data_IF_413364949460
#
_entry.id   IF_413364949460
#
_cell.length_a   1.000
_cell.length_b   1.000
_cell.length_c   1.000
_cell.angle_alpha   90.00
_cell.angle_beta   90.00
_cell.angle_gamma   90.00
#
_symmetry.space_group_name_H-M   'P 1'
#
loop_
_entity.id
_entity.type
_entity.pdbx_description
1 polymer ?
#
# COMPACT_ATOMS: atom_id res chain seq x y z
N UNK A 1 -8.36 21.39 -17.08
CA UNK A 1 -9.02 20.20 -16.34
C UNK A 1 -9.72 20.84 -15.08
N UNK A 2 -10.98 21.04 -14.57
CA UNK A 2 -11.22 21.30 -13.61
C UNK A 2 -11.81 20.69 -12.13
N UNK A 3 -11.57 18.65 -12.63
CA UNK A 3 -11.68 18.22 -11.94
C UNK A 3 -10.23 17.63 -11.35
N UNK A 4 -10.26 17.55 -9.85
CA UNK A 4 -8.79 17.23 -9.50
C UNK A 4 -8.95 15.63 -9.53
N UNK A 5 -9.34 14.78 -9.09
CA UNK A 5 -8.71 13.21 -9.30
C UNK A 5 -10.36 12.34 -9.21
N UNK A 6 -10.30 11.45 -9.85
CA UNK A 6 -11.11 10.13 -9.72
C UNK A 6 -11.21 9.87 -8.26
N UNK A 7 -12.64 9.50 -8.30
CA UNK A 7 -13.18 8.37 -6.95
C UNK A 7 -14.33 7.68 -7.07
N UNK A 8 -14.50 6.60 -6.45
CA UNK A 8 -16.57 5.82 -7.13
C UNK A 8 -17.15 6.35 -6.89
N UNK A 9 -17.75 6.54 -8.13
CA UNK A 9 -19.43 7.16 -8.33
C UNK A 9 -20.29 6.25 -9.35
N UNK A 10 -19.89 4.84 -9.61
CA UNK A 10 -20.85 4.19 -9.96
C UNK A 10 -21.86 3.20 -9.14
N UNK A 11 -23.27 3.08 -9.54
CA UNK A 11 -23.90 1.73 -8.54
C UNK A 11 -23.57 1.83 -6.92
N UNK A 12 -23.54 3.21 -6.43
CA UNK A 12 -22.91 3.25 -4.90
C UNK A 12 -24.51 3.50 -4.10
N UNK A 13 -24.63 2.40 -3.61
CA UNK A 13 -25.24 2.28 -2.46
C UNK A 13 -25.30 2.96 -1.31
N UNK A 14 -26.51 3.78 -0.82
CA UNK A 14 -26.87 4.69 0.06
C UNK A 14 -27.98 4.65 0.42
N UNK A 15 -28.33 5.78 1.56
CA UNK A 15 -29.93 5.58 2.41
C UNK A 15 -30.46 6.53 1.88
N UNK A 16 -31.80 6.86 1.41
CA UNK A 16 -32.19 7.94 0.76
C UNK A 16 -33.62 8.43 1.28
N UNK A 17 -34.43 9.20 1.58
CA UNK A 17 -35.16 9.97 2.37
C UNK A 17 -36.02 9.29 2.18
N UNK A 18 -37.33 9.31 3.10
CA UNK A 18 -38.41 8.60 3.76
C UNK A 18 -37.70 7.11 4.08
N UNK A 19 -36.77 6.73 4.29
CA UNK A 19 -35.81 5.22 4.82
C UNK A 19 -35.88 4.23 3.71
N UNK A 20 -34.77 3.64 3.88
CA UNK A 20 -34.51 2.34 2.81
C UNK A 20 -33.16 2.90 2.33
N UNK A 21 -33.04 2.18 1.03
CA UNK A 21 -31.41 2.27 0.08
C UNK A 21 -31.66 2.05 -1.49
N UNK A 22 -30.71 2.60 -1.66
CA UNK A 22 -31.02 3.04 -3.39
C UNK A 22 -29.48 2.58 -3.88
N UNK A 23 -29.33 2.10 -5.11
CA UNK A 23 -27.72 2.64 -5.80
C UNK A 23 -28.22 4.04 -6.80
N UNK A 24 -27.50 4.93 -7.13
CA UNK A 24 -26.98 5.73 -7.76
C UNK A 24 -25.66 6.09 -8.41
N UNK A 25 -25.78 6.52 -9.43
CA UNK A 25 -23.99 6.72 -10.20
C UNK A 25 -23.84 8.21 -10.44
N UNK A 26 -22.99 8.97 -10.33
CA UNK A 26 -22.46 10.40 -10.47
C UNK A 26 -20.94 11.22 -9.38
N UNK A 27 -21.11 12.04 -10.14
CA UNK A 27 -20.08 12.48 -9.42
C UNK A 27 -20.12 13.16 -7.97
N UNK A 28 -21.62 13.01 -7.65
CA UNK A 28 -22.38 13.40 -6.53
C UNK A 28 -22.37 12.36 -5.51
N UNK A 29 -21.93 10.80 -6.17
CA UNK A 29 -21.55 9.80 -5.61
C UNK A 29 -20.04 10.00 -4.83
N UNK A 30 -18.93 9.95 -5.99
CA UNK A 30 -18.03 10.66 -5.82
C UNK A 30 -17.45 11.29 -4.60
N UNK A 31 -18.15 12.71 -4.91
CA UNK A 31 -17.87 13.49 -3.63
C UNK A 31 -17.89 13.18 -2.02
N UNK A 32 -18.32 12.36 -1.98
CA UNK A 32 -19.17 12.07 -0.35
C UNK A 32 -17.49 10.73 0.07
N UNK A 33 -17.20 10.19 -1.18
CA UNK A 33 -16.45 8.96 -0.81
C UNK A 33 -14.48 9.93 -0.64
N UNK A 34 -14.51 10.94 -1.53
CA UNK A 34 -13.00 12.38 -1.07
C UNK A 34 -13.06 13.11 0.27
N UNK A 35 -14.56 13.49 0.57
CA UNK A 35 -14.79 14.32 1.81
C UNK A 35 -14.34 13.24 3.10
N UNK A 36 -15.10 11.86 3.11
CA UNK A 36 -15.07 10.70 3.96
C UNK A 36 -13.44 10.41 4.25
N UNK A 37 -12.28 10.68 3.09
CA UNK A 37 -11.27 10.29 2.81
C UNK A 37 -10.52 11.47 3.86
N UNK A 38 -10.76 12.52 3.43
CA UNK A 38 -10.19 14.10 3.98
C UNK A 38 -10.44 13.98 5.35
N UNK A 39 -11.66 13.37 5.63
CA UNK A 39 -12.01 13.61 7.18
C UNK A 39 -10.96 12.73 7.98
N UNK A 40 -10.93 11.24 7.42
CA UNK A 40 -9.87 10.17 8.09
C UNK A 40 -8.43 10.80 7.84
N UNK A 41 -8.04 11.00 6.82
CA UNK A 41 -6.66 11.98 6.86
C UNK A 41 -6.17 13.13 7.87
N UNK A 42 -7.55 14.21 8.55
CA UNK A 42 -7.35 15.06 9.37
C UNK A 42 -7.56 14.65 10.71
N UNK A 43 -8.21 13.06 10.91
CA UNK A 43 -8.60 12.55 12.01
C UNK A 43 -6.85 12.10 12.66
N UNK A 44 -6.31 11.46 11.31
CA UNK A 44 -4.57 11.19 11.67
C UNK A 44 -3.57 12.46 11.67
N UNK A 45 -3.68 13.78 10.58
CA UNK A 45 -2.71 14.77 10.73
C UNK A 45 -3.93 16.01 10.81
N UNK A 46 -4.45 16.32 11.77
CA UNK A 46 -5.22 17.72 12.48
C UNK A 46 -4.62 18.95 11.67
N UNK A 47 -3.27 18.85 12.01
CA UNK A 47 -2.59 20.35 11.70
C UNK A 47 -2.43 20.66 9.87
N UNK A 48 -2.93 19.85 9.31
CA UNK A 48 -2.74 20.16 7.94
C UNK A 48 -3.87 21.54 7.22
N UNK A 49 -3.32 22.23 6.29
CA UNK A 49 -4.42 22.92 5.55
C UNK A 49 -4.86 22.16 4.81
N UNK A 50 -5.67 23.05 4.24
CA UNK A 50 -6.72 22.69 3.09
C UNK A 50 -5.84 22.77 1.91
N UNK A 51 -4.84 23.57 1.37
CA UNK A 51 -3.65 22.93 0.20
C UNK A 51 -3.25 21.86 0.35
N UNK A 52 -2.56 21.35 1.50
CA UNK A 52 -1.97 20.06 2.11
C UNK A 52 -2.60 19.02 1.78
N UNK A 53 -4.17 18.78 2.18
CA UNK A 53 -4.78 18.16 2.62
C UNK A 53 -5.42 17.74 0.89
N UNK A 54 -5.28 18.33 0.51
CA UNK A 54 -5.71 18.32 -1.06
C UNK A 54 -4.68 17.69 -1.97
N UNK A 55 -3.61 18.27 -1.74
CA UNK A 55 -2.30 17.71 -2.35
C UNK A 55 -2.27 16.25 -1.71
N UNK A 56 -1.84 15.82 -0.94
CA UNK A 56 -1.83 15.22 -0.03
C UNK A 56 -2.97 13.54 -0.74
N UNK A 57 -3.95 14.18 -0.94
CA UNK A 57 -5.29 12.77 -1.50
C UNK A 57 -5.25 12.94 -2.91
N UNK A 58 -4.56 13.95 -3.47
CA UNK A 58 -4.13 13.71 -5.30
C UNK A 58 -3.08 12.99 -5.57
N UNK A 59 -1.98 13.05 -4.68
CA UNK A 59 -0.48 12.63 -4.64
C UNK A 59 -0.56 11.23 -4.06
N UNK A 60 -1.20 10.60 -3.42
CA UNK A 60 -1.75 9.16 -2.72
C UNK A 60 -2.44 8.48 -3.42
N UNK A 61 -3.12 9.01 -4.39
CA UNK A 61 -4.20 8.26 -5.67
C UNK A 61 -3.27 7.16 -5.93
N UNK A 62 -4.03 6.09 -6.37
CA UNK A 62 -3.62 5.39 -7.60
C UNK A 62 -3.60 5.65 -9.59
N UNK A 63 -2.56 5.86 -9.58
CA UNK A 63 -2.47 6.16 -11.15
C UNK A 63 -3.36 5.60 -11.71
N UNK A 64 -4.12 6.12 -13.20
CA UNK A 64 -4.90 5.08 -13.62
C UNK A 64 -5.13 5.68 -15.14
N UNK A 65 -4.65 5.23 -16.08
CA UNK A 65 -4.48 5.59 -17.50
C UNK A 65 -5.97 6.16 -17.99
N UNK A 66 -7.16 5.62 -17.67
CA UNK A 66 -8.37 6.13 -18.00
C UNK A 66 -8.84 7.81 -17.42
N UNK A 67 -7.76 7.95 -16.10
CA UNK A 67 -7.93 9.27 -15.85
C UNK A 67 -7.24 10.14 -16.64
N UNK A 68 -5.95 9.97 -17.63
CA UNK A 68 -4.95 10.81 -17.88
C UNK A 68 -5.68 11.65 -18.58
N UNK A 69 -5.28 12.97 -18.44
CA UNK A 69 -5.99 13.98 -19.12
C UNK A 69 -7.80 14.49 -19.09
N UNK A 70 -8.16 13.76 -18.04
CA UNK A 70 -9.44 13.90 -17.69
C UNK A 70 -9.46 14.46 -16.37
N UNK A 71 -8.51 14.36 -15.61
CA UNK A 71 -8.30 14.88 -14.09
C UNK A 71 -6.97 15.26 -13.91
N UNK A 72 -7.32 16.50 -13.11
CA UNK A 72 -5.28 17.01 -12.60
C UNK A 72 -4.22 15.98 -12.48
N UNK A 73 -4.43 14.96 -11.50
CA UNK A 73 -3.49 14.10 -11.08
C UNK A 73 -3.81 12.94 -11.85
N UNK A 74 -4.89 12.45 -12.66
CA UNK A 74 -4.50 11.00 -13.40
C UNK A 74 -4.53 10.14 -11.93
N UNK A 75 -5.33 10.41 -11.38
CA UNK A 75 -5.17 9.60 -10.14
C UNK A 75 -6.64 8.91 -9.93
N UNK A 76 -7.11 7.85 -9.33
CA UNK A 76 -8.09 7.35 -8.37
C UNK A 76 -7.74 7.49 -6.73
N UNK A 77 -8.80 7.90 -6.11
CA UNK A 77 -8.71 7.87 -4.60
C UNK A 77 -8.27 6.51 -4.34
N UNK A 78 -6.97 6.76 -3.03
CA UNK A 78 -6.69 5.71 -2.38
C UNK A 78 -6.52 5.90 -0.85
N UNK A 79 -7.60 5.82 -0.02
CA UNK A 79 -7.63 6.19 1.42
C UNK A 79 -6.94 5.84 2.22
N UNK A 80 -6.50 4.46 1.91
CA UNK A 80 -5.11 3.71 2.67
C UNK A 80 -3.60 4.63 2.65
N UNK A 81 -3.60 4.94 1.47
CA UNK A 81 -2.01 5.65 0.97
C UNK A 81 -2.71 7.07 1.56
N UNK A 82 -3.49 7.44 1.84
CA UNK A 82 -3.56 9.12 1.89
C UNK A 82 -3.57 9.05 3.51
N UNK A 83 -4.04 8.28 4.23
CA UNK A 83 -3.97 7.97 5.45
C UNK A 83 -2.28 7.85 6.00
N UNK A 84 -1.63 7.01 5.13
CA UNK A 84 -0.41 6.17 5.93
C UNK A 84 0.82 7.59 5.67
N UNK A 85 0.27 8.45 4.29
CA UNK A 85 0.90 9.41 3.90
C UNK A 85 0.90 10.92 4.86
N UNK A 86 -0.34 10.80 5.62
CA UNK A 86 -0.72 11.64 6.32
C UNK A 86 0.05 11.53 8.02
N UNK A 87 0.15 10.32 8.28
CA UNK A 87 0.74 9.95 9.64
C UNK A 87 1.87 10.70 9.79
N UNK A 88 2.38 11.92 10.87
CA UNK A 88 3.40 12.43 11.20
C UNK A 88 4.28 11.84 11.67
N UNK A 89 4.35 10.32 12.34
CA UNK A 89 5.29 9.73 12.94
C UNK A 89 6.00 9.02 11.91
N UNK A 90 7.08 9.16 11.88
CA UNK A 90 8.33 8.86 10.99
C UNK A 90 8.56 7.71 10.82
N UNK A 91 8.61 6.21 10.21
CA UNK A 91 8.11 4.97 10.12
C UNK A 91 8.80 4.38 8.84
N UNK A 92 8.71 2.90 9.06
CA UNK A 92 8.86 2.63 7.46
C UNK A 92 7.63 1.95 6.77
N UNK A 93 7.90 1.03 5.18
CA UNK A 93 6.61 0.46 5.15
C UNK A 93 7.70 -0.81 4.16
N UNK A 94 7.36 -2.07 4.61
CA UNK A 94 8.16 -3.15 3.85
C UNK A 94 6.86 -3.31 2.72
N UNK A 95 7.02 -3.94 1.25
CA UNK A 95 6.32 -4.22 0.17
C UNK A 95 7.15 -5.61 -0.40
N UNK A 96 7.12 -6.24 -1.00
CA UNK A 96 7.60 -7.25 -1.58
C UNK A 96 6.45 -7.53 -2.69
N UNK A 97 7.41 -7.95 -3.63
CA UNK A 97 7.76 -8.71 -5.35
C UNK A 97 8.74 -9.68 -5.52
N UNK A 98 7.72 -11.14 -6.62
CA UNK A 98 6.24 -10.67 -6.36
C UNK A 98 5.87 -11.51 -5.12
N UNK A 99 4.23 -11.18 -4.75
CA UNK A 99 3.86 -12.08 -4.02
C UNK A 99 3.65 -13.62 -3.64
N UNK A 100 3.94 -14.32 -4.63
CA UNK A 100 3.79 -15.53 -5.03
C UNK A 100 4.58 -16.20 -6.24
N UNK A 101 5.22 -17.15 -6.17
CA UNK A 101 5.76 -17.99 -7.27
C UNK A 101 5.68 -19.18 -7.04
N UNK A 102 6.03 -20.24 -8.33
CA UNK A 102 5.58 -21.50 -8.29
C UNK A 102 7.08 -21.56 -8.76
N UNK A 103 7.49 -23.35 -8.47
CA UNK A 103 8.92 -23.98 -8.56
C UNK A 103 8.87 -25.28 -8.79
N UNK A 104 9.49 -25.66 -9.45
CA UNK A 104 9.52 -27.42 -9.63
C UNK A 104 10.65 -27.53 -8.68
N UNK A 105 10.96 -28.85 -8.31
CA UNK A 105 12.12 -29.44 -7.61
C UNK A 105 13.32 -29.07 -8.49
N UNK A 106 14.47 -28.60 -7.54
CA UNK A 106 15.56 -28.03 -7.94
C UNK A 106 16.00 -26.39 -8.21
N UNK A 107 14.94 -26.07 -8.80
CA UNK A 107 14.47 -24.45 -8.91
C UNK A 107 14.88 -23.97 -7.46
N UNK A 108 15.28 -22.39 -8.31
CA UNK A 108 15.40 -21.48 -6.49
C UNK A 108 14.61 -20.46 -7.12
N UNK A 109 13.80 -19.93 -6.43
CA UNK A 109 12.79 -18.47 -6.43
C UNK A 109 13.71 -17.34 -5.50
N UNK A 110 13.14 -16.17 -6.01
CA UNK A 110 13.56 -15.06 -5.05
C UNK A 110 12.23 -14.11 -5.04
N UNK A 111 12.30 -13.27 -3.65
CA UNK A 111 11.23 -12.58 -3.44
C UNK A 111 11.83 -10.97 -3.32
N UNK A 112 11.67 -10.07 -4.04
CA UNK A 112 12.08 -8.87 -3.13
C UNK A 112 11.78 -7.96 -2.50
N UNK A 113 12.10 -7.91 -1.27
CA UNK A 113 11.53 -6.99 -0.04
C UNK A 113 12.09 -5.41 -0.13
N UNK A 114 11.18 -5.00 -0.38
CA UNK A 114 11.67 -3.15 -0.55
C UNK A 114 11.38 -2.31 0.94
N UNK A 115 12.14 -1.84 1.55
CA UNK A 115 12.04 -0.23 2.37
C UNK A 115 11.59 0.58 1.87
N UNK A 116 10.56 0.86 1.92
CA UNK A 116 10.05 2.65 1.80
C UNK A 116 10.04 3.50 3.01
N UNK A 117 10.74 4.80 2.96
CA UNK A 117 10.46 5.76 3.94
C UNK A 117 8.81 6.61 4.36
N UNK A 118 8.35 6.66 5.54
CA UNK A 118 7.30 7.38 6.22
C UNK A 118 7.77 8.31 6.31
N UNK A 119 7.57 10.07 6.17
CA UNK A 119 7.72 11.26 6.87
C UNK A 119 9.04 11.12 6.89
N UNK A 120 10.23 10.54 6.18
CA UNK A 120 11.30 11.10 5.57
C UNK A 120 12.06 10.17 6.84
N UNK A 121 11.84 9.16 7.34
CA UNK A 121 12.34 8.42 8.16
C UNK A 121 13.31 7.97 7.61
N UNK A 122 14.62 7.46 7.94
CA UNK A 122 15.84 6.85 7.45
C UNK A 122 16.42 5.85 8.47
N UNK A 123 15.78 5.43 8.98
CA UNK A 123 16.95 4.85 10.04
C UNK A 123 16.61 3.52 10.14
N UNK A 124 17.47 2.75 10.59
CA UNK A 124 17.58 1.15 10.56
C UNK A 124 16.29 0.32 11.04
N UNK A 125 16.59 -0.74 10.07
CA UNK A 125 15.38 -1.30 9.88
C UNK A 125 15.66 -3.15 10.22
N UNK A 126 15.54 -3.79 11.19
CA UNK A 126 15.78 -5.37 11.28
C UNK A 126 14.56 -6.19 10.82
N UNK A 127 15.45 -7.31 10.28
CA UNK A 127 14.69 -8.00 9.42
C UNK A 127 14.60 -9.53 9.81
N UNK A 128 13.18 -10.34 9.87
CA UNK A 128 13.60 -11.97 10.69
C UNK A 128 12.71 -12.38 9.93
N UNK A 129 13.09 -13.80 9.37
CA UNK A 129 12.45 -14.29 8.30
C UNK A 129 12.37 -15.82 9.46
N UNK A 130 10.80 -16.25 9.16
CA UNK A 130 10.15 -17.44 9.46
C UNK A 130 9.88 -17.84 8.22
N UNK A 131 10.25 -19.27 8.09
CA UNK A 131 10.11 -20.00 6.98
C UNK A 131 9.90 -21.55 6.82
N UNK A 132 8.57 -21.86 6.13
CA UNK A 132 8.45 -23.42 6.26
C UNK A 132 9.69 -24.47 5.75
N UNK A 133 10.22 -23.99 4.90
CA UNK A 133 11.67 -24.39 4.06
C UNK A 133 12.75 -23.95 4.46
N UNK A 134 13.69 -25.42 5.02
CA UNK A 134 14.95 -24.58 5.19
C UNK A 134 15.65 -24.40 4.37
N UNK A 135 15.90 -24.28 3.16
CA UNK A 135 16.65 -24.07 2.20
C UNK A 135 16.47 -22.42 1.96
N UNK A 136 15.56 -21.45 2.83
CA UNK A 136 15.19 -20.06 2.38
C UNK A 136 16.56 -19.28 3.17
N UNK A 137 16.57 -17.98 2.67
CA UNK A 137 17.63 -17.11 3.17
C UNK A 137 17.44 -15.65 2.76
N UNK A 138 17.58 -15.12 3.67
CA UNK A 138 17.40 -13.45 3.39
C UNK A 138 19.30 -13.15 2.92
N UNK A 139 19.13 -12.08 1.96
CA UNK A 139 20.75 -11.77 1.80
C UNK A 139 20.96 -10.47 2.64
N UNK A 140 20.43 -9.89 3.61
CA UNK A 140 20.41 -9.05 4.48
C UNK A 140 19.60 -9.10 6.07
N UNK A 141 19.83 -9.27 7.11
CA UNK A 141 18.86 -8.77 8.08
C UNK A 141 18.53 -7.36 8.57
N UNK A 142 19.44 -6.36 7.91
CA UNK A 142 19.45 -5.18 8.48
C UNK A 142 19.82 -4.04 7.28
N UNK A 143 18.15 -3.23 7.14
CA UNK A 143 18.50 -2.45 6.06
C UNK A 143 17.46 -1.26 5.89
N UNK A 144 17.82 -0.20 5.12
CA UNK A 144 17.10 1.08 5.47
C UNK A 144 16.12 1.39 4.26
N UNK A 145 15.84 2.63 4.24
CA UNK A 145 14.12 2.77 3.30
C UNK A 145 15.73 3.30 2.02
N UNK A 146 14.91 2.97 0.79
CA UNK A 146 15.59 2.65 -0.40
C UNK A 146 16.58 1.41 -0.80
N UNK A 147 16.57 0.06 0.52
CA UNK A 147 17.47 -0.62 0.32
C UNK A 147 16.42 -1.78 -0.13
N UNK A 148 17.04 -2.67 -1.31
CA UNK A 148 16.12 -3.99 -1.64
C UNK A 148 17.23 -5.11 -0.86
N UNK A 149 16.18 -5.99 0.02
CA UNK A 149 16.31 -7.29 0.21
C UNK A 149 15.41 -8.51 -0.17
N UNK A 150 16.60 -9.40 -0.50
CA UNK A 150 16.14 -10.50 -1.40
C UNK A 150 16.13 -11.78 -0.53
N UNK A 151 14.83 -12.39 -0.49
CA UNK A 151 14.45 -13.64 -0.29
C UNK A 151 14.78 -14.73 -1.05
N UNK A 152 15.54 -15.78 -0.84
CA UNK A 152 16.25 -16.49 -2.01
C UNK A 152 15.54 -18.03 -0.86
N UNK A 153 14.41 -18.69 -1.88
CA UNK A 153 14.46 -19.95 -1.81
C UNK A 153 14.95 -20.65 -2.84
N UNK A 154 15.36 -22.00 -2.17
CA UNK A 154 15.65 -23.36 -3.37
C UNK A 154 15.10 -24.62 -2.81
N UNK A 155 15.00 -25.28 -3.45
CA UNK A 155 13.97 -26.10 -3.83
C UNK A 155 15.16 -27.33 -4.38
N UNK A 156 15.18 -28.84 -3.53
CA UNK A 156 15.78 -30.19 -3.65
C UNK A 156 14.93 -31.28 -3.61
N UNK A 157 15.57 -32.29 -4.17
CA UNK A 157 14.75 -33.83 -4.31
C UNK A 157 13.70 -33.74 -2.79
N UNK A 158 14.10 -33.64 -1.99
CA UNK A 158 13.53 -33.84 -0.09
C UNK A 158 12.22 -33.04 -0.15
N UNK A 159 12.11 -31.45 -0.80
CA UNK A 159 11.45 -30.76 -0.75
C UNK A 159 9.89 -31.41 -1.52
N UNK A 160 8.95 -31.43 -0.65
CA UNK A 160 7.81 -32.22 -0.55
C UNK A 160 6.85 -31.32 -1.85
N UNK A 161 5.91 -31.72 -3.04
CA UNK A 161 4.82 -31.00 -3.20
C UNK A 161 3.83 -30.62 -2.28
N UNK A 162 3.50 -28.77 -2.30
CA UNK A 162 2.56 -28.28 -1.29
C UNK A 162 2.59 -26.69 -1.44
N UNK A 163 2.37 -25.81 -0.89
CA UNK A 163 1.85 -24.43 -0.12
C UNK A 163 3.35 -24.20 0.36
N UNK A 164 4.14 -23.53 0.47
CA UNK A 164 5.08 -23.51 1.73
C UNK A 164 4.80 -21.72 1.80
N UNK A 165 4.36 -21.12 3.25
CA UNK A 165 4.58 -19.78 3.48
C UNK A 165 6.03 -19.13 3.83
N UNK A 166 6.41 -18.06 3.64
CA UNK A 166 7.39 -17.51 4.41
C UNK A 166 6.98 -16.06 4.78
N UNK A 167 7.06 -15.75 5.91
CA UNK A 167 6.95 -14.49 6.39
C UNK A 167 8.60 -13.81 6.91
N UNK A 168 8.05 -12.49 6.23
CA UNK A 168 9.33 -11.44 6.80
C UNK A 168 8.83 -10.24 7.55
N UNK A 169 9.26 -10.86 8.67
CA UNK A 169 9.39 -9.53 10.06
C UNK A 169 9.77 -8.50 10.30
N UNK A 170 9.65 -7.32 10.10
CA UNK A 170 10.52 -5.97 10.02
C UNK A 170 10.00 -4.77 11.31
N UNK A 171 11.18 -4.59 12.17
CA UNK A 171 11.08 -4.03 12.76
C UNK A 171 12.08 -3.13 13.09
N UNK A 172 12.44 -2.03 14.30
CA UNK A 172 13.18 -1.08 14.11
C UNK A 172 13.45 -0.93 15.85
N UNK A 173 14.42 -0.40 16.19
CA UNK A 173 14.87 -0.53 17.28
C UNK A 173 14.21 0.85 18.71
N UNK A 174 13.64 1.14 17.99
CA UNK A 174 13.08 2.76 18.31
C UNK A 174 11.26 2.46 18.56
N UNK A 175 11.41 2.16 19.67
CA UNK A 175 10.00 2.00 20.78
C UNK A 175 10.61 2.55 22.25
#
# INVERSE_FOLDING_TARGET
TSVDMGAPGSAILSTIPGGGYASYSGTSMATPHVAGAAALVLSVNPDLTTLELKELLMSSGDANAALNGKTVAGTRLNVNQAVIDADPTPGFKLSVSPVSQQATVGDTVTYTFTIGSVAQWDGDVSLALAADLADASLNATTARPGDEVVLTVATNSDTQWGNYDFTVTASTDEQ
#
